data_IF_530726456723
#
_entry.id   IF_530726456723
#
_cell.length_a   1.000
_cell.length_b   1.000
_cell.length_c   1.000
_cell.angle_alpha   90.00
_cell.angle_beta   90.00
_cell.angle_gamma   90.00
#
_symmetry.space_group_name_H-M   'P 1'
#
loop_
_entity.id
_entity.type
_entity.pdbx_description
1 polymer ?
#
# COMPACT_ATOMS: atom_id res chain seq x y z
N UNK A 1 -32.75 -8.20 65.59
CA UNK A 1 -32.59 -8.88 63.98
C UNK A 1 -31.10 -7.12 63.59
N UNK A 2 -30.27 -7.87 63.68
CA UNK A 2 -28.89 -8.87 63.60
C UNK A 2 -29.06 -8.68 61.87
N UNK A 3 -28.16 -7.94 61.26
CA UNK A 3 -27.54 -8.32 59.89
C UNK A 3 -26.69 -6.75 59.23
N UNK A 4 -25.53 -6.61 60.20
CA UNK A 4 -23.95 -6.95 60.04
C UNK A 4 -24.15 -7.52 58.50
N UNK A 5 -22.94 -6.57 58.16
CA UNK A 5 -21.78 -6.74 57.60
C UNK A 5 -21.89 -6.78 56.23
N UNK A 6 -20.37 -5.79 55.70
CA UNK A 6 -19.07 -6.04 54.52
C UNK A 6 -20.32 -5.13 53.16
N UNK A 7 -19.01 -4.24 53.09
CA UNK A 7 -18.08 -4.23 51.98
C UNK A 7 -17.89 -5.20 50.81
N UNK A 8 -17.91 -4.60 49.66
CA UNK A 8 -17.32 -4.72 48.80
C UNK A 8 -17.36 -3.84 47.64
N UNK A 9 -16.92 -2.80 47.51
CA UNK A 9 -16.22 -2.01 46.00
C UNK A 9 -15.65 -3.34 45.35
N UNK A 10 -16.46 -3.90 44.19
CA UNK A 10 -15.67 -4.50 43.61
C UNK A 10 -15.92 -3.93 41.79
N UNK A 11 -14.83 -3.28 41.42
CA UNK A 11 -14.62 -3.11 39.91
C UNK A 11 -14.54 -3.83 39.39
N UNK A 12 -15.46 -4.17 38.36
CA UNK A 12 -15.72 -5.13 37.22
C UNK A 12 -15.82 -3.81 35.52
N UNK A 13 -14.67 -4.25 35.39
CA UNK A 13 -13.91 -3.70 34.30
C UNK A 13 -14.55 -3.83 32.45
N UNK A 14 -15.76 -3.36 32.33
CA UNK A 14 -16.34 -3.42 31.24
C UNK A 14 -15.61 -2.51 30.22
N UNK A 15 -14.67 -3.09 29.90
CA UNK A 15 -14.16 -3.19 28.20
C UNK A 15 -14.37 -1.94 27.56
N UNK A 16 -13.34 -1.05 27.60
CA UNK A 16 -12.22 -0.47 26.59
C UNK A 16 -12.98 -0.80 25.10
N UNK A 17 -14.14 -0.45 24.73
CA UNK A 17 -14.52 -0.13 23.20
C UNK A 17 -14.43 1.36 22.99
N UNK A 18 -13.84 2.06 23.45
CA UNK A 18 -12.94 3.45 23.53
C UNK A 18 -12.28 2.78 21.90
N UNK A 19 -13.05 2.52 21.11
CA UNK A 19 -12.60 2.40 19.40
C UNK A 19 -12.93 3.93 19.09
N UNK A 20 -11.67 5.12 19.39
CA UNK A 20 -11.47 6.04 18.79
C UNK A 20 -10.86 6.00 17.38
N UNK A 21 -12.38 5.89 16.76
CA UNK A 21 -12.26 6.29 15.24
C UNK A 21 -11.49 7.31 14.84
N UNK A 22 -10.27 7.89 15.17
CA UNK A 22 -9.79 8.80 14.89
C UNK A 22 -9.88 8.87 13.30
N UNK A 23 -10.38 9.41 13.09
CA UNK A 23 -10.64 10.01 11.92
C UNK A 23 -9.05 10.92 11.46
N UNK A 24 -8.35 9.92 11.07
CA UNK A 24 -6.92 10.55 10.47
C UNK A 24 -7.32 12.00 9.69
N UNK A 25 -7.33 13.34 10.29
CA UNK A 25 -7.83 14.13 9.73
C UNK A 25 -7.21 14.44 8.15
N UNK A 26 -7.86 14.50 7.36
CA UNK A 26 -7.92 14.78 6.06
C UNK A 26 -7.27 16.35 5.81
N UNK A 27 -5.97 15.92 5.73
CA UNK A 27 -4.98 17.21 5.48
C UNK A 27 -5.26 17.49 4.28
N UNK A 28 -6.70 18.64 4.10
CA UNK A 28 -6.87 18.99 2.93
C UNK A 28 -5.29 19.95 2.14
N UNK A 29 -4.59 18.77 1.99
CA UNK A 29 -3.41 19.71 1.09
C UNK A 29 -3.62 18.39 -0.70
N UNK A 30 -4.05 19.14 -1.33
CA UNK A 30 -4.01 18.21 -3.14
C UNK A 30 -3.18 17.84 -3.48
N UNK A 31 -1.98 17.98 -2.61
CA UNK A 31 -0.70 17.24 -3.49
C UNK A 31 0.23 16.66 -2.25
N UNK A 32 -0.52 15.88 -1.06
CA UNK A 32 0.33 14.96 -0.36
C UNK A 32 1.17 13.66 -1.03
N UNK A 33 0.66 13.71 -2.28
CA UNK A 33 1.03 12.25 -2.78
C UNK A 33 2.71 12.52 -4.08
N UNK A 34 2.41 14.21 -3.82
CA UNK A 34 4.03 14.60 -5.31
C UNK A 34 5.35 14.51 -4.06
N UNK A 35 4.89 14.62 -2.87
CA UNK A 35 6.23 14.37 -1.55
C UNK A 35 6.78 13.04 -1.76
N UNK A 36 7.92 12.69 -1.40
CA UNK A 36 8.29 11.30 -1.93
C UNK A 36 8.20 10.98 -0.28
N UNK A 37 8.78 11.80 0.86
CA UNK A 37 8.94 11.69 2.15
C UNK A 37 7.49 11.22 2.83
N UNK A 38 6.42 11.80 2.06
CA UNK A 38 4.78 11.56 2.48
C UNK A 38 4.69 10.32 2.00
N UNK A 39 5.04 9.68 0.82
CA UNK A 39 4.83 8.32 0.22
C UNK A 39 5.82 7.29 0.92
N UNK A 40 6.69 7.77 1.75
CA UNK A 40 7.59 6.38 2.17
C UNK A 40 6.89 6.40 3.70
N UNK A 41 6.38 7.41 4.45
CA UNK A 41 6.02 7.44 5.45
C UNK A 41 4.51 6.48 5.52
N UNK A 42 3.94 6.53 4.33
CA UNK A 42 2.84 5.40 4.46
C UNK A 42 2.73 4.17 3.97
N UNK A 43 4.18 3.83 2.81
CA UNK A 43 4.65 2.65 3.17
C UNK A 43 5.17 2.34 4.42
N UNK A 44 5.67 2.82 5.15
CA UNK A 44 6.38 2.21 6.44
C UNK A 44 5.14 1.56 7.56
N UNK A 45 4.12 3.26 7.24
CA UNK A 45 3.18 2.73 8.25
C UNK A 45 2.28 1.45 7.53
N UNK A 46 2.39 1.44 6.50
CA UNK A 46 1.23 -0.01 6.06
C UNK A 46 2.73 -0.90 6.45
N UNK A 47 3.54 -1.13 6.17
CA UNK A 47 4.31 -1.98 6.40
C UNK A 47 3.83 -2.89 7.84
N UNK A 48 4.02 -1.91 8.77
CA UNK A 48 4.17 -1.82 10.18
C UNK A 48 2.77 -2.37 10.51
N UNK A 49 1.69 -2.06 10.06
CA UNK A 49 0.34 -2.11 10.23
C UNK A 49 0.07 -3.95 9.92
N UNK A 50 0.71 -4.19 9.03
CA UNK A 50 0.80 -5.65 8.27
C UNK A 50 1.54 -6.58 8.58
N UNK A 51 2.88 -5.93 9.61
CA UNK A 51 3.90 -6.51 10.02
C UNK A 51 4.63 -7.64 8.51
N UNK A 52 4.78 -6.71 7.97
CA UNK A 52 5.22 -7.36 6.37
C UNK A 52 6.95 -7.93 6.91
N UNK A 53 7.41 -8.51 6.29
CA UNK A 53 9.15 -9.00 6.31
C UNK A 53 9.64 -7.99 5.64
N UNK A 54 9.00 -7.66 4.01
CA UNK A 54 9.68 -6.34 2.86
C UNK A 54 9.96 -5.53 3.18
N UNK A 55 11.23 -4.78 3.02
CA UNK A 55 11.12 -3.38 2.99
C UNK A 55 10.19 -2.18 2.76
N UNK A 56 9.87 -2.30 1.68
CA UNK A 56 8.36 -2.20 0.95
C UNK A 56 7.05 -3.21 0.89
N UNK A 57 6.11 -2.69 0.98
CA UNK A 57 5.46 -3.86 0.38
C UNK A 57 4.94 -4.02 -1.06
N UNK A 58 4.95 -5.28 -1.76
CA UNK A 58 4.89 -5.27 -3.35
C UNK A 58 3.76 -4.61 -3.50
N UNK A 59 3.55 -4.12 -5.10
CA UNK A 59 2.16 -3.72 -5.51
C UNK A 59 1.39 -4.89 -5.56
N UNK A 60 0.97 -5.99 -5.22
CA UNK A 60 -0.21 -7.13 -5.35
C UNK A 60 -0.48 -6.46 -4.23
N UNK A 61 -0.21 -6.66 -2.88
CA UNK A 61 -0.15 -6.40 -1.53
C UNK A 61 -0.86 -4.87 -1.48
N UNK A 62 -0.23 -4.16 -2.04
CA UNK A 62 -0.79 -2.92 -2.02
C UNK A 62 -1.85 -2.48 -2.63
N UNK A 63 -2.43 -4.21 -3.58
CA UNK A 63 -3.52 -3.74 -4.02
C UNK A 63 -4.78 -4.44 -3.45
N UNK A 64 -4.63 -5.43 -2.79
CA UNK A 64 -5.28 -6.09 -2.08
C UNK A 64 -6.00 -5.48 -1.24
N UNK A 65 -4.78 -4.81 -0.56
CA UNK A 65 -5.30 -3.84 0.65
C UNK A 65 -6.29 -2.36 0.21
N UNK A 66 -6.40 -2.11 -0.89
CA UNK A 66 -7.50 -1.15 -1.38
C UNK A 66 -6.24 0.27 -1.33
N UNK A 67 -5.07 0.17 -1.19
CA UNK A 67 -3.98 1.33 -1.64
C UNK A 67 -3.93 2.02 -2.83
N UNK A 68 -4.77 1.23 -3.93
CA UNK A 68 -4.79 1.92 -5.30
C UNK A 68 -4.15 3.43 -5.33
N UNK A 69 -4.75 4.00 -4.50
CA UNK A 69 -4.38 5.40 -5.04
C UNK A 69 -3.07 5.73 -4.53
N UNK A 70 -2.61 5.39 -3.42
CA UNK A 70 -1.12 4.65 -3.59
C UNK A 70 0.19 4.49 -4.14
N UNK A 71 -0.67 3.26 -4.93
CA UNK A 71 0.37 2.75 -6.39
C UNK A 71 0.12 4.00 -6.89
N UNK A 72 -0.91 4.40 -7.78
CA UNK A 72 -0.92 5.24 -9.04
C UNK A 72 0.00 6.54 -9.06
N UNK A 73 0.05 7.14 -7.31
CA UNK A 73 1.12 8.18 -7.15
C UNK A 73 2.37 8.02 -7.38
N UNK A 74 2.70 6.51 -6.81
CA UNK A 74 4.06 5.99 -7.41
C UNK A 74 4.05 6.13 -8.25
N UNK A 75 3.23 5.24 -9.10
CA UNK A 75 3.75 4.96 -10.86
C UNK A 75 3.79 6.46 -11.76
N UNK A 76 2.74 7.19 -11.51
CA UNK A 76 2.69 8.64 -12.23
C UNK A 76 3.76 9.81 -11.58
N UNK A 77 3.95 9.88 -10.46
CA UNK A 77 4.73 11.61 -9.97
C UNK A 77 6.11 10.86 -9.51
N UNK A 78 6.24 9.17 -9.21
CA UNK A 78 7.76 9.14 -8.42
C UNK A 78 8.66 8.03 -9.48
N UNK A 79 7.97 7.95 -11.00
CA UNK A 79 8.46 6.72 -11.86
C UNK A 79 8.59 5.08 -11.29
N UNK A 80 7.77 4.66 -10.77
CA UNK A 80 7.96 3.86 -9.82
C UNK A 80 8.26 3.20 -9.22
N UNK A 81 8.02 2.04 -8.74
CA UNK A 81 8.63 1.31 -7.54
C UNK A 81 10.33 1.21 -7.67
N UNK A 82 10.62 1.42 -9.25
CA UNK A 82 12.02 0.66 -9.24
C UNK A 82 12.58 2.02 -9.57
N UNK A 83 12.41 3.50 -9.51
CA UNK A 83 13.06 4.60 -9.41
C UNK A 83 12.83 5.24 -7.83
N UNK A 84 11.46 5.08 -7.00
CA UNK A 84 11.43 4.91 -5.75
C UNK A 84 13.32 4.02 -4.66
N UNK A 85 12.85 2.98 -4.90
CA UNK A 85 13.69 1.94 -4.71
C UNK A 85 15.06 2.56 -4.95
N UNK A 86 15.79 2.88 -5.88
CA UNK A 86 16.62 3.99 -6.47
C UNK A 86 17.23 5.45 -5.71
N UNK A 87 15.91 5.99 -5.70
CA UNK A 87 15.69 7.35 -4.47
C UNK A 87 16.14 7.06 -2.95
N UNK A 88 15.84 5.93 -2.55
CA UNK A 88 16.07 5.29 -0.93
C UNK A 88 17.50 4.50 -1.38
N UNK A 89 18.57 4.86 -2.30
CA UNK A 89 19.06 3.63 -2.02
C UNK A 89 19.41 2.14 -1.55
N UNK A 90 17.84 1.39 -2.19
CA UNK A 90 17.79 -0.08 -1.79
C UNK A 90 17.67 -1.02 -3.00
N UNK A 91 18.65 -2.19 -2.50
CA UNK A 91 19.48 -2.63 -4.07
C UNK A 91 18.02 -3.31 -4.53
N UNK A 92 17.92 -2.90 -5.60
CA UNK A 92 16.93 -3.85 -6.65
C UNK A 92 17.85 -4.85 -7.20
N UNK A 93 17.44 -5.99 -6.94
CA UNK A 93 17.89 -6.80 -8.18
C UNK A 93 17.86 -6.54 -9.68
N UNK A 94 18.93 -6.56 -10.26
CA UNK A 94 18.77 -6.43 -11.74
C UNK A 94 18.40 -6.69 -12.57
N UNK A 95 18.42 -8.20 -12.17
CA UNK A 95 17.63 -9.37 -12.79
C UNK A 95 16.02 -8.84 -12.86
N UNK A 96 15.43 -8.44 -11.88
CA UNK A 96 13.93 -8.37 -11.73
C UNK A 96 13.42 -7.76 -12.76
N UNK A 97 14.29 -6.22 -12.40
CA UNK A 97 14.05 -5.15 -13.71
C UNK A 97 14.41 -5.73 -15.12
N UNK A 98 15.11 -6.32 -15.66
CA UNK A 98 14.83 -6.70 -17.11
C UNK A 98 14.29 -7.61 -16.95
N UNK A 99 13.49 -8.46 -16.54
CA UNK A 99 12.79 -9.33 -16.11
C UNK A 99 11.17 -8.32 -16.51
N UNK A 100 11.28 -8.19 -16.06
CA UNK A 100 10.19 -7.07 -16.05
C UNK A 100 10.11 -5.38 -17.34
N UNK A 101 10.87 -5.79 -17.78
CA UNK A 101 10.75 -4.96 -19.28
C UNK A 101 11.08 -5.83 -20.48
N UNK A 102 11.02 -7.20 -19.83
CA UNK A 102 10.82 -8.12 -21.02
C UNK A 102 9.32 -8.36 -21.01
N UNK A 103 8.88 -8.64 -20.10
CA UNK A 103 7.32 -8.97 -19.50
C UNK A 103 6.45 -8.14 -20.17
N UNK A 104 6.77 -6.76 -20.31
CA UNK A 104 5.89 -5.94 -20.86
C UNK A 104 5.96 -5.17 -21.75
N UNK A 105 7.56 -5.54 -22.75
CA UNK A 105 7.51 -5.45 -24.51
C UNK A 105 6.20 -7.15 -25.19
N UNK A 106 6.84 -7.93 -24.08
CA UNK A 106 5.55 -8.90 -24.58
C UNK A 106 4.23 -9.10 -24.60
N UNK A 107 3.68 -8.45 -24.09
CA UNK A 107 2.28 -7.75 -23.69
C UNK A 107 1.82 -6.90 -24.77
N UNK A 108 3.10 -6.04 -24.91
CA UNK A 108 2.38 -4.51 -26.12
C UNK A 108 2.58 -5.33 -27.66
N UNK A 109 3.60 -6.59 -27.39
CA UNK A 109 3.22 -7.29 -29.01
C UNK A 109 2.01 -8.27 -28.63
N UNK A 110 1.47 -8.61 -27.74
CA UNK A 110 0.69 -9.69 -27.56
C UNK A 110 -1.07 -8.58 -27.92
N UNK A 111 -1.05 -7.08 -27.41
CA UNK A 111 -2.24 -6.60 -27.63
C UNK A 111 -2.23 -6.27 -29.29
N UNK A 112 -0.91 -5.60 -29.23
CA UNK A 112 -0.36 -5.19 -30.83
C UNK A 112 -1.58 -6.16 -32.01
N UNK A 113 -0.77 -7.28 -31.85
CA UNK A 113 -1.18 -8.78 -32.26
C UNK A 113 -2.82 -8.88 -32.44
N UNK A 114 -3.33 -9.27 -31.01
CA UNK A 114 -5.03 -8.91 -30.58
C UNK A 114 -5.64 -7.64 -31.29
N UNK A 115 -5.12 -6.44 -31.47
CA UNK A 115 -5.29 -5.38 -32.00
C UNK A 115 -6.13 -5.67 -33.93
N UNK A 116 -4.55 -6.52 -34.49
CA UNK A 116 -4.54 -6.49 -35.51
C UNK A 116 -5.48 -7.66 -36.05
N UNK A 117 -5.87 -8.98 -35.20
CA UNK A 117 -6.45 -9.89 -35.44
C UNK A 117 -8.08 -9.14 -35.16
N UNK A 118 -8.19 -8.61 -34.40
CA UNK A 118 -9.75 -8.04 -34.22
C UNK A 118 -9.80 -6.94 -35.03
N UNK A 119 -9.22 -6.24 -36.25
CA UNK A 119 -9.29 -5.76 -37.00
C UNK A 119 -9.22 -6.50 -38.28
N UNK A 120 -9.19 -7.86 -38.40
CA UNK A 120 -8.68 -9.06 -39.76
C UNK A 120 -8.34 -8.46 -40.52
N UNK A 121 -6.63 -7.80 -39.84
CA UNK A 121 -5.54 -7.27 -40.52
C UNK A 121 -4.50 -8.25 -40.64
N UNK A 122 -4.75 -9.36 -41.54
CA UNK A 122 -3.83 -10.29 -41.43
C UNK A 122 -2.87 -10.39 -42.62
N UNK A 123 -2.74 -9.15 -43.12
CA UNK A 123 -1.51 -9.04 -44.25
C UNK A 123 -0.42 -7.98 -43.69
#
# INVERSE_FOLDING_TARGET
MRFERLHCIERSVHLLWRRHFQQVACTHSNNKWNDINAVVKELDFIRQRHNLKTPYPETKVLKELGHTALVYAIRKKHGGFGALAQRLGVPIKPHVLDSHKKVISRQNRRDKRATRIARHDFF
#
